data_IF_983715527104
#
_entry.id   IF_983715527104
#
_cell.length_a   1.000
_cell.length_b   1.000
_cell.length_c   1.000
_cell.angle_alpha   90.00
_cell.angle_beta   90.00
_cell.angle_gamma   90.00
#
_symmetry.space_group_name_H-M   'P 1'
#
loop_
_entity.id
_entity.type
_entity.pdbx_description
1 polymer ?
#
# COMPACT_ATOMS: atom_id res chain seq x y z
N UNK A 1 3.47 -6.00 -28.60
CA UNK A 1 2.95 -6.87 -27.39
C UNK A 1 3.28 -6.09 -26.22
N UNK A 2 5.16 -6.38 -26.18
CA UNK A 2 5.91 -6.08 -25.37
C UNK A 2 5.58 -4.84 -24.98
N UNK A 3 5.45 -3.65 -26.55
CA UNK A 3 5.27 -2.05 -25.86
C UNK A 3 3.73 -2.04 -24.96
N UNK A 4 2.98 -2.77 -25.53
CA UNK A 4 1.47 -2.62 -24.71
C UNK A 4 1.49 -3.33 -23.39
N UNK A 5 2.20 -4.20 -22.95
CA UNK A 5 2.82 -4.32 -21.21
C UNK A 5 3.44 -3.36 -21.23
N UNK A 6 4.55 -3.12 -21.06
CA UNK A 6 5.83 -1.98 -21.14
C UNK A 6 4.45 -0.76 -20.49
N UNK A 7 3.53 -0.40 -21.46
CA UNK A 7 2.63 0.73 -21.49
C UNK A 7 1.74 0.08 -19.69
N UNK A 8 1.19 -0.43 -19.86
CA UNK A 8 0.75 -1.36 -18.83
C UNK A 8 1.45 -1.03 -17.45
N UNK A 9 2.65 -1.76 -18.00
CA UNK A 9 3.24 -1.71 -16.22
C UNK A 9 3.95 0.01 -15.68
N UNK A 10 3.78 0.68 -16.95
CA UNK A 10 4.15 1.61 -16.68
C UNK A 10 3.12 2.96 -15.96
N UNK A 11 1.72 2.40 -16.40
CA UNK A 11 0.84 3.16 -16.06
C UNK A 11 0.31 2.19 -14.23
N UNK A 12 0.83 1.27 -14.17
CA UNK A 12 0.32 0.94 -12.77
C UNK A 12 1.39 1.03 -11.96
N UNK A 13 2.98 1.89 -12.43
CA UNK A 13 4.07 1.77 -11.39
C UNK A 13 3.94 3.16 -11.26
N UNK A 14 2.89 4.43 -11.86
CA UNK A 14 2.68 5.89 -11.56
C UNK A 14 1.61 5.94 -10.46
N UNK A 15 0.58 4.80 -10.47
CA UNK A 15 -0.18 5.04 -9.33
C UNK A 15 0.29 4.38 -8.19
N UNK A 16 1.18 3.43 -8.27
CA UNK A 16 1.85 3.02 -7.16
C UNK A 16 3.31 4.39 -6.75
N UNK A 17 2.90 5.18 -7.65
CA UNK A 17 4.17 6.25 -6.96
C UNK A 17 3.36 7.34 -6.13
N UNK A 18 1.96 7.56 -7.19
CA UNK A 18 0.99 8.49 -6.38
C UNK A 18 0.54 8.25 -5.31
N UNK A 19 0.30 6.99 -4.65
CA UNK A 19 -0.24 6.71 -3.83
C UNK A 19 1.26 7.13 -2.56
N UNK A 20 2.26 6.33 -2.94
CA UNK A 20 3.51 6.99 -1.63
C UNK A 20 3.60 8.51 -1.66
N UNK A 21 3.69 9.42 -3.10
CA UNK A 21 3.63 10.50 -2.58
C UNK A 21 2.43 11.50 -1.60
N UNK A 22 0.87 10.85 -2.37
CA UNK A 22 -0.16 11.11 -1.32
C UNK A 22 -0.62 10.83 0.01
N UNK A 23 0.45 9.60 0.45
CA UNK A 23 0.56 9.44 1.96
C UNK A 23 1.89 10.12 2.47
N UNK A 24 3.16 10.54 1.84
CA UNK A 24 4.34 10.68 2.19
C UNK A 24 3.85 11.70 3.88
N UNK A 25 3.53 12.45 3.51
CA UNK A 25 3.95 13.69 4.13
C UNK A 25 2.66 13.12 6.07
N UNK A 26 1.62 12.74 5.65
CA UNK A 26 0.66 11.80 6.87
C UNK A 26 1.56 10.83 7.28
N UNK A 27 2.07 10.01 6.83
CA UNK A 27 2.87 8.48 7.33
C UNK A 27 4.28 9.59 8.05
N UNK A 28 5.04 10.18 7.58
CA UNK A 28 6.22 11.18 8.24
C UNK A 28 5.38 11.52 9.23
N UNK A 29 4.32 12.06 9.71
CA UNK A 29 4.08 12.26 10.74
C UNK A 29 3.58 11.46 11.53
N UNK A 30 3.34 10.36 11.45
CA UNK A 30 2.79 9.15 12.16
C UNK A 30 4.01 8.60 12.57
N UNK A 31 5.19 8.74 11.88
CA UNK A 31 6.54 8.22 12.57
C UNK A 31 7.10 8.97 13.37
N UNK A 32 6.98 10.47 12.88
CA UNK A 32 7.41 11.35 14.34
C UNK A 32 6.62 11.69 15.62
N UNK A 33 5.40 11.70 15.07
CA UNK A 33 5.14 11.22 16.74
C UNK A 33 4.64 10.04 16.96
N UNK A 34 4.96 9.22 16.72
CA UNK A 34 5.36 7.63 17.31
C UNK A 34 6.52 7.80 18.26
N UNK A 35 8.06 8.74 17.72
CA UNK A 35 9.44 8.42 18.26
C UNK A 35 8.44 9.69 19.64
N UNK A 36 8.03 10.91 19.44
CA UNK A 36 7.35 11.48 20.48
C UNK A 36 6.95 10.76 21.84
N UNK A 37 6.00 9.68 21.33
CA UNK A 37 4.94 8.75 22.31
C UNK A 37 5.55 8.54 23.29
N UNK A 38 7.06 7.45 22.04
CA UNK A 38 8.11 6.51 23.08
C UNK A 38 8.98 7.33 23.79
N UNK A 39 9.48 8.79 23.47
CA UNK A 39 9.99 9.14 24.27
C UNK A 39 9.36 9.99 25.30
N UNK A 40 8.18 10.14 25.11
CA UNK A 40 7.29 10.77 26.64
C UNK A 40 6.68 9.30 27.51
N UNK A 41 6.94 8.04 26.72
CA UNK A 41 7.06 7.10 27.89
C UNK A 41 7.74 7.04 29.10
N UNK A 42 9.09 7.95 28.70
CA UNK A 42 10.36 7.40 29.29
C UNK A 42 10.93 8.92 30.39
N UNK A 43 9.58 9.62 30.34
CA UNK A 43 9.59 11.21 31.23
C UNK A 43 8.89 10.77 32.25
N UNK A 44 8.32 9.75 32.46
CA UNK A 44 7.17 8.91 33.27
C UNK A 44 7.87 8.86 34.51
N UNK A 45 7.42 9.01 35.85
CA UNK A 45 7.62 8.52 37.07
C UNK A 45 7.55 7.31 37.46
N UNK A 46 7.54 6.66 36.22
CA UNK A 46 7.15 4.73 36.16
C UNK A 46 8.79 3.69 36.15
N UNK A 47 8.45 2.63 36.53
CA UNK A 47 9.83 1.73 36.07
C UNK A 47 10.03 1.55 34.81
N UNK A 48 10.93 1.78 34.63
CA UNK A 48 12.26 1.46 33.19
C UNK A 48 11.16 0.30 32.45
N UNK A 49 10.53 -0.91 33.27
CA UNK A 49 9.85 -1.59 32.79
C UNK A 49 8.33 -1.15 32.30
N UNK A 50 7.96 -0.55 32.89
CA UNK A 50 6.77 0.04 32.65
C UNK A 50 6.66 0.85 31.36
N UNK A 51 7.86 1.83 31.18
CA UNK A 51 7.97 3.03 30.32
C UNK A 51 8.32 2.45 28.68
N UNK A 52 9.01 1.03 29.11
CA UNK A 52 9.28 -0.15 27.72
C UNK A 52 8.08 -0.64 27.16
N UNK A 53 7.22 -0.83 28.40
CA UNK A 53 5.89 -1.31 27.86
C UNK A 53 5.40 -0.14 26.81
N UNK A 54 5.41 1.06 27.44
CA UNK A 54 4.22 1.86 27.23
C UNK A 54 5.05 2.82 25.74
N UNK A 55 6.91 2.53 25.64
CA UNK A 55 6.79 2.86 24.67
C UNK A 55 7.10 1.69 23.25
N UNK A 56 6.72 0.51 23.72
CA UNK A 56 6.53 -0.64 22.29
C UNK A 56 4.90 -0.45 22.15
N UNK A 57 4.56 -0.01 23.03
CA UNK A 57 2.61 0.20 22.63
C UNK A 57 2.76 0.96 21.33
N UNK A 58 3.55 2.27 21.63
CA UNK A 58 3.47 3.54 20.65
C UNK A 58 4.36 2.98 19.00
N UNK A 59 5.54 2.16 19.21
CA UNK A 59 6.12 1.12 18.23
C UNK A 59 4.57 0.51 17.41
N UNK A 60 4.38 -0.63 18.36
CA UNK A 60 3.44 -1.45 17.41
C UNK A 60 1.88 -0.38 16.78
N UNK A 61 1.75 0.48 17.08
CA UNK A 61 0.52 1.47 16.84
C UNK A 61 1.10 1.77 15.00
N UNK A 62 2.86 2.14 14.70
CA UNK A 62 3.15 2.87 13.86
C UNK A 62 3.58 1.71 13.19
N UNK A 63 3.71 0.50 13.23
CA UNK A 63 4.24 -0.60 12.85
C UNK A 63 3.28 -1.25 11.97
N UNK A 64 2.09 -1.39 12.70
CA UNK A 64 0.55 -1.87 11.73
C UNK A 64 0.22 -0.94 11.22
N UNK A 65 0.27 0.40 11.34
CA UNK A 65 -0.27 1.02 9.70
C UNK A 65 0.34 0.71 9.06
N UNK A 66 2.04 0.56 9.39
CA UNK A 66 2.61 0.22 7.82
C UNK A 66 2.54 -0.84 7.19
N UNK A 67 2.45 -1.82 8.21
CA UNK A 67 2.19 -3.14 7.27
C UNK A 67 1.24 -3.50 6.90
N UNK A 68 -0.16 -2.44 7.27
CA UNK A 68 -1.02 -2.53 6.60
C UNK A 68 -1.87 -1.85 5.15
N UNK A 69 -0.71 -0.78 5.39
CA UNK A 69 -0.81 -0.54 3.66
C UNK A 69 0.23 -0.91 2.79
N UNK A 70 1.32 -1.74 2.96
CA UNK A 70 2.07 -2.85 2.96
C UNK A 70 1.58 -4.11 1.98
N UNK A 71 0.33 -4.64 2.62
CA UNK A 71 0.08 -5.41 2.57
C UNK A 71 -1.58 -5.36 1.37
N UNK A 72 -1.96 -4.15 1.65
CA UNK A 72 -2.93 -3.66 0.72
C UNK A 72 -1.65 -3.39 -0.76
N UNK A 73 -1.13 -2.48 -0.82
CA UNK A 73 -0.22 -2.98 -1.81
C UNK A 73 0.26 -3.93 -2.74
N UNK A 74 0.63 -5.13 -1.45
CA UNK A 74 0.50 -6.14 -2.58
C UNK A 74 -0.25 -6.98 -3.00
N UNK A 75 -1.65 -6.97 -2.19
CA UNK A 75 -2.88 -7.14 -2.48
C UNK A 75 -3.18 -7.27 -4.18
N UNK A 76 -3.19 -6.41 -4.23
CA UNK A 76 -3.19 -5.17 -5.61
C UNK A 76 -2.55 -6.27 -6.32
N UNK A 77 -0.91 -6.22 -6.17
CA UNK A 77 -0.06 -6.98 -7.13
C UNK A 77 -0.10 -8.01 -7.53
N UNK A 78 -0.48 -9.16 -6.48
CA UNK A 78 -0.98 -10.39 -6.71
C UNK A 78 -2.24 -10.81 -7.31
N UNK A 79 -3.21 -9.70 -7.03
CA UNK A 79 -4.47 -9.43 -8.27
C UNK A 79 -4.11 -9.29 -9.51
N UNK A 80 -3.23 -8.54 -9.66
CA UNK A 80 -3.12 -8.33 -11.02
C UNK A 80 -2.05 -9.63 -12.39
N UNK A 81 -1.35 -9.76 -11.01
CA UNK A 81 -0.72 -10.82 -11.62
C UNK A 81 -1.30 -12.12 -12.09
N UNK A 82 -2.87 -12.50 -11.17
CA UNK A 82 -3.56 -13.12 -11.42
C UNK A 82 -4.90 -13.03 -12.40
N UNK A 83 -4.57 -11.72 -12.61
CA UNK A 83 -5.64 -11.06 -13.85
C UNK A 83 -4.75 -11.99 -15.08
N UNK A 84 -3.47 -11.32 -15.26
CA UNK A 84 -2.75 -11.45 -16.54
C UNK A 84 -2.98 -13.38 -16.71
N UNK A 85 -2.30 -13.61 -15.58
CA UNK A 85 -2.25 -15.43 -15.86
C UNK A 85 -3.38 -16.00 -16.15
N UNK A 86 -4.80 -15.88 -16.33
CA UNK A 86 -6.29 -15.58 -15.99
C UNK A 86 -6.15 -15.49 -17.76
N UNK A 87 -6.11 -14.14 -18.38
CA UNK A 87 -5.90 -13.42 -19.53
C UNK A 87 -5.27 -14.40 -20.61
N UNK A 88 -3.92 -14.71 -20.41
CA UNK A 88 -2.76 -15.93 -20.90
C UNK A 88 -3.97 -17.36 -20.90
N UNK A 89 -4.69 -17.86 -19.87
CA UNK A 89 -5.38 -18.74 -20.35
C UNK A 89 -6.47 -19.16 -21.22
N UNK A 90 -7.26 -17.97 -21.13
CA UNK A 90 -8.53 -17.67 -21.97
C UNK A 90 -8.41 -17.32 -23.06
N UNK A 91 -7.00 -16.55 -23.50
CA UNK A 91 -6.50 -16.22 -24.79
C UNK A 91 -6.01 -17.28 -25.73
N UNK A 92 -5.22 -18.51 -25.08
CA UNK A 92 -4.49 -19.44 -25.60
C UNK A 92 -5.12 -20.01 -26.40
N UNK A 93 -6.30 -19.72 -27.59
CA UNK A 93 -7.07 -19.72 -28.89
C UNK A 93 -7.05 -18.84 -29.49
N UNK A 94 -7.10 -17.47 -29.55
CA UNK A 94 -7.53 -16.54 -30.33
C UNK A 94 -6.95 -15.26 -30.28
N UNK A 95 -6.63 -14.69 -31.05
CA UNK A 95 -6.21 -12.97 -31.51
C UNK A 95 -5.45 -12.27 -30.30
N UNK A 96 -4.54 -11.46 -30.84
CA UNK A 96 -3.56 -10.43 -29.90
C UNK A 96 -4.70 -9.45 -29.26
N UNK A 97 -6.17 -9.04 -30.43
CA UNK A 97 -6.58 -8.13 -29.46
C UNK A 97 -7.53 -8.24 -28.73
N UNK A 98 -7.97 -9.01 -28.56
CA UNK A 98 -8.99 -9.96 -27.21
C UNK A 98 -7.54 -10.00 -25.92
N UNK A 99 -6.29 -10.39 -25.91
CA UNK A 99 -5.61 -10.22 -25.60
C UNK A 99 -5.32 -8.76 -24.49
N UNK A 100 -4.95 -7.89 -25.41
CA UNK A 100 -4.90 -6.82 -25.11
C UNK A 100 -5.99 -5.96 -24.63
N UNK A 101 -7.54 -6.51 -24.53
CA UNK A 101 -8.61 -6.08 -24.12
C UNK A 101 -8.58 -6.46 -22.32
N UNK A 102 -8.47 -8.09 -22.31
CA UNK A 102 -8.54 -8.54 -21.19
C UNK A 102 -7.30 -7.89 -20.06
N UNK A 103 -5.86 -7.77 -20.71
CA UNK A 103 -5.06 -7.12 -20.22
C UNK A 103 -5.65 -5.39 -19.99
N UNK A 104 -5.93 -4.68 -20.44
CA UNK A 104 -6.72 -3.59 -20.47
C UNK A 104 -7.56 -3.27 -18.86
N UNK A 105 -8.48 -4.12 -19.14
CA UNK A 105 -9.84 -4.26 -18.28
C UNK A 105 -8.82 -4.61 -16.64
N UNK A 106 -7.80 -5.55 -16.62
CA UNK A 106 -6.90 -6.42 -15.37
C UNK A 106 -6.12 -4.78 -15.08
N UNK A 107 -5.67 -3.87 -16.15
CA UNK A 107 -5.12 -2.72 -15.44
C UNK A 107 -5.89 -1.70 -15.21
N UNK A 108 -7.33 -1.47 -15.33
CA UNK A 108 -7.97 -1.01 -15.08
C UNK A 108 -8.06 -0.89 -13.65
N UNK A 109 -9.00 -2.17 -13.41
CA UNK A 109 -8.83 -3.06 -12.11
C UNK A 109 -8.56 -2.75 -11.03
N UNK A 110 -6.74 -2.96 -11.53
CA UNK A 110 -5.98 -2.66 -10.36
C UNK A 110 -5.69 -1.06 -10.35
N UNK A 111 -5.72 -0.04 -11.08
CA UNK A 111 -5.78 1.25 -10.90
C UNK A 111 -7.01 1.56 -10.09
N UNK A 112 -8.01 1.01 -10.38
CA UNK A 112 -9.02 1.47 -9.23
C UNK A 112 -8.49 1.00 -7.87
N UNK A 113 -8.06 0.14 -7.78
CA UNK A 113 -7.56 -0.96 -6.41
C UNK A 113 -6.98 0.20 -5.71
N UNK A 114 -5.90 0.95 -6.56
CA UNK A 114 -4.95 1.74 -6.05
C UNK A 114 -5.41 3.05 -5.38
N UNK A 115 -6.67 3.06 -6.27
CA UNK A 115 -7.20 4.71 -5.81
C UNK A 115 -8.30 4.14 -4.56
N UNK A 116 -8.33 3.55 -4.62
CA UNK A 116 -9.43 3.26 -3.26
C UNK A 116 -8.08 2.88 -1.61
N UNK A 117 -7.31 2.24 -2.24
CA UNK A 117 -5.84 1.85 -1.25
C UNK A 117 -5.42 3.15 -0.69
N UNK A 118 -5.21 4.38 -1.81
CA UNK A 118 -4.71 5.64 -1.42
C UNK A 118 -5.93 5.78 -0.47
N UNK A 119 -7.06 6.10 -0.72
CA UNK A 119 -7.79 6.95 0.24
C UNK A 119 -8.06 5.78 1.34
N UNK A 120 -8.00 4.99 1.78
CA UNK A 120 -8.14 4.19 2.88
C UNK A 120 -6.79 4.15 3.68
N UNK A 121 -5.51 4.55 3.08
CA UNK A 121 -3.93 4.68 3.63
C UNK A 121 -3.86 5.73 4.42
N UNK A 122 -4.75 6.63 3.29
CA UNK A 122 -4.66 8.08 4.43
C UNK A 122 -6.07 8.26 5.38
N UNK A 123 -6.79 7.34 5.33
CA UNK A 123 -7.35 7.17 6.57
C UNK A 123 -7.29 6.53 7.94
N UNK A 124 -6.13 5.39 7.28
CA UNK A 124 -5.74 4.86 8.48
C UNK A 124 -4.35 5.46 9.06
N UNK A 125 -4.14 6.20 8.55
CA UNK A 125 -2.68 7.06 8.95
C UNK A 125 -3.34 7.95 9.43
N UNK A 126 -4.42 8.78 9.71
CA UNK A 126 -5.25 9.65 10.42
C UNK A 126 -5.19 9.11 11.96
N UNK A 127 -6.28 7.75 11.24
CA UNK A 127 -6.38 7.20 12.76
C UNK A 127 -5.84 6.80 13.39
N UNK A 128 -4.63 6.43 13.04
CA UNK A 128 -3.07 6.36 14.10
C UNK A 128 -2.66 7.80 14.72
N UNK A 129 -2.68 8.41 14.44
CA UNK A 129 -2.14 9.52 14.59
C UNK A 129 -2.52 9.93 15.96
N UNK A 130 -1.18 10.01 16.86
CA UNK A 130 -1.24 9.68 18.72
C UNK A 130 -0.71 11.81 19.14
#
# INVERSE_FOLDING_TARGET
MEEFFKKVSSELEEYSKMLGVEIESDHKKLISQGYDCMSSCFLRPESIAKCGKCAENCHLTVRRAQNEIEEKVTAIQNRFSDCINTCGIKSARYQSELLKQCLSECSLEASNMFLVVTKDAKQLIKDNLI
#
